data_IF_995778671327
#
_entry.id   IF_995778671327
#
_cell.length_a   1.000
_cell.length_b   1.000
_cell.length_c   1.000
_cell.angle_alpha   90.00
_cell.angle_beta   90.00
_cell.angle_gamma   90.00
#
_symmetry.space_group_name_H-M   'P 1'
#
loop_
_entity.id
_entity.type
_entity.pdbx_description
1 polymer ?
#
# COMPACT_ATOMS: atom_id res chain seq x y z
N UNK A 1 -22.21 6.63 3.91
CA UNK A 1 -20.86 7.29 3.45
C UNK A 1 -20.07 6.56 4.68
N UNK A 2 -18.36 6.64 4.07
CA UNK A 2 -17.28 5.86 5.35
C UNK A 2 -17.40 6.08 6.33
N UNK A 3 -17.83 5.41 7.72
CA UNK A 3 -16.77 5.85 8.95
C UNK A 3 -15.66 5.83 8.99
N UNK A 4 -14.95 6.68 9.14
CA UNK A 4 -13.78 6.94 8.88
C UNK A 4 -12.91 7.38 10.47
N UNK A 5 -12.68 7.12 11.46
CA UNK A 5 -12.05 8.05 12.35
C UNK A 5 -10.58 8.13 12.26
N UNK A 6 -10.19 10.07 12.62
CA UNK A 6 -9.14 10.38 12.71
C UNK A 6 -8.65 10.47 14.04
N UNK A 7 -7.16 9.95 14.21
CA UNK A 7 -6.48 10.07 15.62
C UNK A 7 -4.91 10.84 15.32
N UNK A 8 -4.85 10.98 16.52
CA UNK A 8 -3.77 12.02 16.64
C UNK A 8 -2.48 10.90 16.36
N UNK A 9 -1.37 11.35 15.71
CA UNK A 9 0.21 10.65 15.62
C UNK A 9 0.81 10.04 16.75
N UNK A 10 1.20 9.22 17.17
CA UNK A 10 2.04 8.77 18.29
C UNK A 10 3.13 9.54 18.38
N UNK A 11 3.45 10.26 18.96
CA UNK A 11 5.09 11.22 19.28
C UNK A 11 5.92 10.43 18.94
N UNK A 12 5.97 8.79 19.61
CA UNK A 12 7.09 8.10 19.79
C UNK A 12 7.46 7.52 18.13
N UNK A 13 6.99 7.39 16.90
CA UNK A 13 6.91 6.82 15.55
C UNK A 13 7.04 8.53 15.00
N UNK A 14 6.52 9.35 15.59
CA UNK A 14 6.65 10.58 14.19
C UNK A 14 7.84 10.89 13.74
N UNK A 15 8.93 11.02 14.46
CA UNK A 15 10.51 11.29 13.82
C UNK A 15 10.71 10.29 12.41
N UNK A 16 9.92 9.21 12.80
CA UNK A 16 10.50 7.70 11.99
C UNK A 16 9.52 7.56 10.79
N UNK A 17 8.38 7.91 10.79
CA UNK A 17 7.19 8.37 10.41
C UNK A 17 7.24 8.39 8.82
N UNK A 18 7.64 8.25 7.74
CA UNK A 18 7.46 8.26 6.46
C UNK A 18 6.07 8.95 5.47
N UNK A 19 6.42 10.07 5.94
CA UNK A 19 4.66 10.26 5.42
C UNK A 19 4.32 10.51 3.41
N UNK A 20 5.41 10.18 2.87
CA UNK A 20 5.59 9.74 1.56
C UNK A 20 7.26 8.51 0.74
N UNK A 21 6.75 7.76 0.17
CA UNK A 21 7.24 6.86 -0.12
C UNK A 21 6.76 6.61 -1.65
N UNK A 22 7.72 6.43 -2.54
CA UNK A 22 7.71 6.14 -3.71
C UNK A 22 8.83 5.54 -4.52
N UNK A 23 8.70 3.97 -4.83
CA UNK A 23 9.63 3.01 -5.49
C UNK A 23 10.41 3.53 -6.78
N UNK A 24 11.15 3.88 -7.13
CA UNK A 24 11.73 3.93 -7.99
C UNK A 24 11.97 2.58 -9.30
N UNK A 25 11.36 2.27 -10.10
CA UNK A 25 11.03 1.53 -10.70
C UNK A 25 12.10 1.05 -12.04
N UNK A 26 13.48 1.67 -12.40
CA UNK A 26 14.22 2.05 -13.52
C UNK A 26 14.73 0.43 -13.63
N UNK A 27 15.75 0.16 -11.82
CA UNK A 27 16.02 -1.06 -12.55
C UNK A 27 15.58 -2.48 -12.43
N UNK A 28 14.20 -2.85 -11.55
CA UNK A 28 13.45 -3.56 -12.05
C UNK A 28 12.91 -3.83 -13.34
N UNK A 29 12.64 -2.57 -14.23
CA UNK A 29 12.65 -2.47 -15.66
C UNK A 29 13.80 -3.15 -16.48
N UNK A 30 14.68 -2.44 -16.17
CA UNK A 30 16.14 -2.69 -16.57
C UNK A 30 16.25 -4.37 -16.00
N UNK A 31 16.25 -4.90 -15.38
CA UNK A 31 16.25 -6.33 -15.36
C UNK A 31 15.26 -7.15 -16.05
N UNK A 32 14.44 -6.64 -16.77
CA UNK A 32 13.42 -7.48 -17.63
C UNK A 32 11.93 -7.78 -16.77
N UNK A 33 11.70 -7.15 -15.75
CA UNK A 33 10.15 -7.39 -15.72
C UNK A 33 9.18 -6.40 -16.28
N UNK A 34 8.54 -7.17 -16.96
CA UNK A 34 7.85 -5.86 -18.03
C UNK A 34 6.06 -6.46 -17.62
N UNK A 35 5.62 -6.51 -16.47
CA UNK A 35 4.30 -7.36 -16.02
C UNK A 35 3.98 -5.98 -15.36
N UNK A 36 2.94 -5.16 -15.16
CA UNK A 36 2.23 -3.97 -14.81
C UNK A 36 2.18 -4.51 -13.49
N UNK A 37 1.88 -3.76 -12.37
CA UNK A 37 1.79 -3.60 -11.02
C UNK A 37 0.21 -3.70 -10.63
N UNK A 38 -0.24 -4.53 -9.43
CA UNK A 38 -1.40 -4.07 -9.52
C UNK A 38 -1.97 -2.79 -8.72
N UNK A 39 -3.72 -2.15 -9.10
CA UNK A 39 -3.30 -1.36 -8.50
C UNK A 39 -3.63 -1.29 -7.16
N UNK A 40 -3.86 -0.24 -6.13
CA UNK A 40 -4.73 -0.18 -5.16
C UNK A 40 -5.78 -0.78 -4.67
N UNK A 41 -6.97 -0.27 -5.48
CA UNK A 41 -8.41 -0.41 -5.98
C UNK A 41 -8.62 -1.97 -6.28
N UNK A 42 -7.68 -2.88 -6.88
CA UNK A 42 -8.16 -3.57 -7.60
C UNK A 42 -7.12 -4.80 -6.49
N UNK A 43 -6.17 -4.34 -5.79
CA UNK A 43 -5.73 -5.49 -4.54
C UNK A 43 -5.84 -5.36 -2.91
N UNK A 44 -6.62 -4.19 -2.71
CA UNK A 44 -7.80 -4.08 -1.32
C UNK A 44 -8.86 -5.13 -2.28
N UNK A 45 -9.53 -5.12 -2.96
CA UNK A 45 -10.41 -5.71 -3.25
C UNK A 45 -10.22 -7.33 -3.15
N UNK A 46 -9.45 -7.76 -3.87
CA UNK A 46 -8.73 -9.38 -4.20
C UNK A 46 -8.33 -9.66 -2.84
N UNK A 47 -7.43 -8.82 -2.07
CA UNK A 47 -7.02 -9.28 -0.73
C UNK A 47 -8.17 -9.27 0.28
N UNK A 48 -9.26 -8.42 0.19
CA UNK A 48 -10.52 -8.34 1.57
C UNK A 48 -11.49 -9.65 0.91
N UNK A 49 -11.60 -10.04 -0.50
CA UNK A 49 -12.56 -11.11 -0.61
C UNK A 49 -11.82 -12.18 -0.53
N UNK A 50 -10.59 -12.55 -0.98
CA UNK A 50 -10.08 -13.68 -1.39
C UNK A 50 -9.17 -14.49 0.01
N UNK A 51 -8.81 -13.62 0.31
CA UNK A 51 -8.02 -13.78 1.46
C UNK A 51 -8.39 -13.46 2.96
N UNK A 52 -8.63 -11.94 3.42
CA UNK A 52 -9.05 -11.97 4.35
C UNK A 52 -10.37 -12.38 5.44
N UNK A 53 -11.37 -13.05 4.47
CA UNK A 53 -12.53 -13.40 4.66
C UNK A 53 -12.92 -14.46 5.01
N UNK A 54 -11.27 -15.44 3.99
CA UNK A 54 -11.64 -16.79 4.25
C UNK A 54 -10.78 -17.36 4.89
N UNK A 55 -9.79 -16.93 5.81
CA UNK A 55 -8.97 -17.23 6.94
C UNK A 55 -9.74 -17.28 8.11
#
# INVERSE_FOLDING_TARGET
EPNIRFIDMPEDIRDKYQYFTEANMDKLRKAGYTAPFTSLEDGVDDYVRNYLRKG
#
